data_IF_985123720482
#
_entry.id   IF_985123720482
#
_cell.length_a   1.000
_cell.length_b   1.000
_cell.length_c   1.000
_cell.angle_alpha   90.00
_cell.angle_beta   90.00
_cell.angle_gamma   90.00
#
_symmetry.space_group_name_H-M   'P 1'
#
loop_
_entity.id
_entity.type
_entity.pdbx_description
1 polymer ?
#
# COMPACT_ATOMS: atom_id res chain seq x y z
N UNK A 1 -5.79 13.28 7.83
CA UNK A 1 -6.08 12.31 6.84
C UNK A 1 -6.66 12.76 5.27
N UNK A 2 -5.66 13.28 4.44
CA UNK A 2 -6.69 13.69 3.54
C UNK A 2 -5.63 12.58 2.36
N UNK A 3 -6.63 12.20 1.66
CA UNK A 3 -5.51 11.58 0.55
C UNK A 3 -5.46 12.77 -0.40
N UNK A 4 -4.66 12.31 -1.07
CA UNK A 4 -3.40 13.43 -1.55
C UNK A 4 -3.47 13.15 -3.13
N UNK A 5 -3.04 11.58 -3.19
CA UNK A 5 -2.89 11.23 -4.75
C UNK A 5 -3.50 9.63 -4.51
N UNK A 6 -3.58 9.15 -5.90
CA UNK A 6 -3.90 7.96 -6.30
C UNK A 6 -2.55 7.12 -6.73
N UNK A 7 -1.63 5.61 -6.90
CA UNK A 7 -1.35 5.30 -7.16
C UNK A 7 -2.01 3.90 -7.86
N UNK A 8 -1.62 3.80 -9.19
CA UNK A 8 -2.31 2.27 -9.56
C UNK A 8 -1.66 1.17 -9.50
N UNK A 9 -1.72 0.34 -8.93
CA UNK A 9 -0.84 -0.89 -8.36
C UNK A 9 -0.99 -2.41 -9.51
N UNK A 10 -1.04 -3.08 -10.15
CA UNK A 10 -1.32 -4.61 -10.46
C UNK A 10 -1.04 -5.38 -9.69
N UNK A 11 -1.40 -6.37 -8.92
CA UNK A 11 -1.72 -7.85 -8.14
C UNK A 11 -0.77 -8.88 -8.57
N UNK A 12 0.11 -8.81 -8.89
CA UNK A 12 1.19 -10.08 -9.76
C UNK A 12 1.71 -10.95 -8.45
N UNK A 13 1.29 -11.16 -7.53
CA UNK A 13 1.46 -12.34 -6.68
C UNK A 13 -0.12 -12.82 -6.12
N UNK A 14 -0.10 -14.18 -5.56
CA UNK A 14 -1.01 -14.97 -4.80
C UNK A 14 -1.41 -14.80 -3.63
N UNK A 15 -2.53 -14.86 -3.27
CA UNK A 15 -2.52 -14.74 -1.64
C UNK A 15 -2.76 -12.93 -1.16
N UNK A 16 -2.73 -12.37 -2.24
CA UNK A 16 -2.73 -10.65 -1.56
C UNK A 16 -3.98 -10.47 -1.77
N UNK A 17 -3.79 -9.72 -0.23
CA UNK A 17 -5.00 -8.69 0.36
C UNK A 17 -5.08 -7.69 0.42
N UNK A 18 -6.36 -6.74 0.91
CA UNK A 18 -6.06 -5.75 0.61
C UNK A 18 -5.54 -4.78 1.82
N UNK A 19 -5.24 -5.51 2.84
CA UNK A 19 -5.05 -4.99 3.76
C UNK A 19 -3.21 -5.15 3.69
N UNK A 20 -2.65 -6.34 3.31
CA UNK A 20 -1.03 -6.31 2.64
C UNK A 20 -0.75 -5.10 1.85
N UNK A 21 -1.76 -4.82 0.65
CA UNK A 21 -1.11 -3.89 -0.06
C UNK A 21 -1.00 -2.63 0.60
N UNK A 22 -1.66 -2.10 1.60
CA UNK A 22 -1.86 -1.18 2.18
C UNK A 22 -0.59 -1.19 3.01
N UNK A 23 -0.56 -2.19 3.93
CA UNK A 23 1.02 -2.38 4.62
C UNK A 23 2.50 -2.37 3.76
N UNK A 24 2.05 -2.81 2.77
CA UNK A 24 3.35 -3.22 2.00
C UNK A 24 3.72 -1.53 1.34
N UNK A 25 2.85 -0.42 1.16
CA UNK A 25 3.15 0.60 1.14
C UNK A 25 3.29 1.49 1.92
N UNK A 26 3.00 1.69 3.10
CA UNK A 26 2.94 2.53 4.38
C UNK A 26 4.03 1.81 5.23
N UNK A 27 4.34 0.78 5.48
CA UNK A 27 4.72 0.16 6.75
C UNK A 27 4.62 0.54 8.18
N UNK A 28 3.55 0.95 8.09
CA UNK A 28 3.15 1.45 9.72
C UNK A 28 1.79 1.14 10.00
N UNK A 29 1.10 1.56 10.47
CA UNK A 29 -0.47 0.89 10.95
C UNK A 29 -1.13 2.51 10.58
N UNK A 30 -1.55 2.30 9.75
CA UNK A 30 -2.52 3.01 8.59
C UNK A 30 -4.52 2.80 8.89
N UNK A 31 -4.74 3.40 9.65
CA UNK A 31 -6.01 3.36 10.07
C UNK A 31 -6.70 3.82 9.25
N UNK A 32 -8.00 3.40 8.82
CA UNK A 32 -8.95 3.79 7.74
C UNK A 32 -8.75 3.82 6.51
N UNK A 33 -7.16 3.15 5.53
CA UNK A 33 -7.02 3.47 4.47
C UNK A 33 -7.32 2.38 4.06
N UNK A 34 -7.71 1.36 4.30
CA UNK A 34 -8.01 -0.23 3.40
C UNK A 34 -9.57 0.56 3.15
N UNK A 35 -10.67 1.04 4.07
CA UNK A 35 -11.61 1.47 3.85
C UNK A 35 -12.18 2.88 2.64
N UNK A 36 -10.97 3.67 2.39
CA UNK A 36 -10.51 4.56 1.86
C UNK A 36 -10.33 3.52 0.37
N UNK A 37 -9.23 2.83 0.09
CA UNK A 37 -9.28 1.77 -0.98
C UNK A 37 -10.29 0.76 -1.53
N UNK A 38 -11.13 0.49 -0.38
CA UNK A 38 -12.39 -0.55 -1.09
C UNK A 38 -13.25 1.09 -2.02
N UNK A 39 -13.55 1.88 -0.69
CA UNK A 39 -14.45 3.20 -1.66
C UNK A 39 -13.82 3.77 -2.71
N UNK A 40 -12.50 4.16 -2.98
CA UNK A 40 -12.05 3.86 -4.52
C UNK A 40 -11.72 2.76 -5.49
N UNK A 41 -12.19 1.15 -4.82
CA UNK A 41 -12.30 0.23 -5.78
C UNK A 41 -13.68 -0.25 -5.73
N UNK A 42 -14.92 0.10 -6.26
CA UNK A 42 -16.18 -0.77 -6.00
C UNK A 42 -15.94 -1.83 -6.34
N UNK A 43 -14.98 -2.22 -7.59
CA UNK A 43 -14.65 -4.11 -7.91
C UNK A 43 -14.34 -4.83 -7.38
N UNK A 44 -13.27 -4.01 -5.95
CA UNK A 44 -12.77 -4.72 -5.05
C UNK A 44 -13.18 -5.39 -4.11
N UNK A 45 -14.07 -3.94 -3.26
CA UNK A 45 -15.48 -3.98 -2.50
C UNK A 45 -16.32 -5.15 -3.06
N UNK A 46 -16.44 -5.47 -3.85
CA UNK A 46 -17.65 -6.73 -4.20
C UNK A 46 -16.91 -8.07 -4.44
N UNK A 47 -15.56 -8.13 -4.99
CA UNK A 47 -14.93 -9.31 -4.74
C UNK A 47 -14.65 -9.68 -3.22
N UNK A 48 -14.26 -8.43 -2.52
CA UNK A 48 -14.12 -8.75 -1.03
C UNK A 48 -14.94 -9.24 -0.28
N UNK A 49 -16.63 -9.12 -0.90
CA UNK A 49 -17.58 -10.17 -0.16
C UNK A 49 -17.69 -11.79 -0.54
N UNK A 50 -16.69 -12.29 -1.34
CA UNK A 50 -16.47 -13.48 -1.71
C UNK A 50 -15.21 -13.89 -1.07
N UNK A 51 -13.88 -13.44 -0.80
CA UNK A 51 -13.07 -13.80 -0.98
C UNK A 51 -12.06 -12.87 -0.29
N UNK A 52 -11.10 -13.35 0.79
CA UNK A 52 -10.32 -11.88 1.12
C UNK A 52 -8.95 -11.48 0.23
N UNK A 53 -8.74 -12.69 -0.95
CA UNK A 53 -7.90 -12.64 -1.73
C UNK A 53 -7.94 -12.31 -3.50
N UNK A 54 -6.81 -11.17 -3.82
CA UNK A 54 -7.03 -10.39 -4.92
C UNK A 54 -6.65 -11.23 -5.85
N UNK A 55 -7.54 -11.47 -7.33
CA UNK A 55 -6.73 -12.12 -8.09
C UNK A 55 -5.58 -11.57 -8.59
N UNK A 56 -4.71 -12.67 -9.11
CA UNK A 56 -3.77 -11.87 -9.84
C UNK A 56 -3.78 -11.26 -11.03
N UNK A 57 -3.18 -10.03 -11.76
CA UNK A 57 -4.09 -9.06 -12.91
C UNK A 57 -4.92 -8.56 -12.44
N UNK A 58 -5.54 -8.17 -11.31
CA UNK A 58 -6.36 -6.81 -10.60
C UNK A 58 -5.45 -5.60 -10.85
N UNK A 59 -6.14 -4.48 -11.07
CA UNK A 59 -5.53 -3.31 -10.81
C UNK A 59 -6.51 -2.76 -10.10
N UNK A 60 -5.53 -2.31 -8.94
CA UNK A 60 -5.66 -1.64 -7.70
C UNK A 60 -5.48 0.40 -7.54
N UNK A 61 -6.10 1.23 -6.93
CA UNK A 61 -5.93 1.89 -6.91
C UNK A 61 -5.95 2.61 -5.07
N UNK A 62 -4.37 2.55 -5.24
CA UNK A 62 -4.13 2.85 -3.71
C UNK A 62 -4.39 4.10 -3.32
N UNK A 63 -5.01 4.85 -2.47
CA UNK A 63 -5.14 5.88 -1.77
C UNK A 63 -3.71 6.21 -1.24
N UNK A 64 -2.92 7.55 -1.23
CA UNK A 64 -1.89 8.13 -1.07
C UNK A 64 -1.93 9.48 0.23
N UNK A 65 -1.68 8.56 1.35
CA UNK A 65 -1.57 9.63 2.45
C UNK A 65 0.32 10.36 2.80
N UNK A 66 0.01 11.62 2.51
CA UNK A 66 1.45 11.86 2.25
C UNK A 66 1.61 12.35 4.10
N UNK A 67 1.20 11.95 4.93
CA UNK A 67 1.24 12.54 6.19
C UNK A 67 1.44 10.78 7.17
N UNK A 68 1.02 9.84 6.59
CA UNK A 68 1.22 8.58 7.06
C UNK A 68 2.53 8.23 6.66
N UNK A 69 2.68 8.50 5.19
CA UNK A 69 4.13 8.49 4.06
C UNK A 69 5.15 9.13 5.07
N UNK A 70 4.91 10.11 5.54
CA UNK A 70 6.55 10.94 6.40
C UNK A 70 6.49 9.62 8.02
N UNK A 71 5.56 9.36 8.19
CA UNK A 71 6.05 8.50 9.85
C UNK A 71 6.70 7.18 8.78
N UNK A 72 7.06 7.06 7.76
CA UNK A 72 7.32 5.64 7.71
C UNK A 72 8.67 5.22 7.70
N UNK A 73 9.46 4.24 8.40
CA UNK A 73 10.78 3.81 8.91
C UNK A 73 11.83 3.98 7.57
N UNK A 74 12.59 4.91 7.32
CA UNK A 74 13.36 5.13 6.46
C UNK A 74 14.28 4.00 6.35
N UNK A 75 14.89 3.86 5.23
CA UNK A 75 16.14 2.65 5.52
C UNK A 75 17.51 3.22 5.63
N UNK A 76 17.61 2.90 6.82
CA UNK A 76 19.24 3.54 7.59
C UNK A 76 20.19 3.93 6.09
N UNK A 77 20.41 4.52 5.64
CA UNK A 77 21.44 5.25 4.89
C UNK A 77 22.65 4.48 5.49
N UNK A 78 23.22 2.93 5.12
CA UNK A 78 24.82 2.63 5.54
C UNK A 78 26.09 3.88 4.06
N UNK A 79 26.32 4.71 5.03
CA UNK A 79 27.34 5.74 4.46
C UNK A 79 28.41 4.91 4.21
N UNK A 80 28.96 4.46 3.16
CA UNK A 80 30.22 3.75 2.98
C UNK A 80 31.43 4.64 2.99
N UNK A 81 31.77 4.75 4.65
CA UNK A 81 32.99 5.80 4.81
C UNK A 81 34.00 4.88 4.23
N UNK A 82 34.51 5.61 2.83
CA UNK A 82 35.88 4.95 2.12
C UNK A 82 37.17 5.42 3.08
N UNK A 83 37.80 4.19 3.12
CA UNK A 83 39.00 4.10 4.14
C UNK A 83 39.91 5.41 3.57
N UNK A 84 40.96 6.34 4.49
CA UNK A 84 41.65 7.38 4.02
C UNK A 84 42.84 6.42 4.21
N UNK A 85 43.35 6.38 2.68
CA UNK A 85 44.89 5.57 2.76
C UNK A 85 46.15 6.77 2.66
#
# INVERSE_FOLDING_TARGET
MAVTSYELVTVTGDFVTADLLVWRRYKTPAYGIVEKLLDANPHLARLHKQSPFLPVGTQVRIPIDSDILRGRPQPQQIRNVTPII
#
